data_IF_365178867903
#
_entry.id   IF_365178867903
#
_cell.length_a   1.000
_cell.length_b   1.000
_cell.length_c   1.000
_cell.angle_alpha   90.00
_cell.angle_beta   90.00
_cell.angle_gamma   90.00
#
_symmetry.space_group_name_H-M   'P 1'
#
loop_
_entity.id
_entity.type
_entity.pdbx_description
1 polymer ?
#
# COMPACT_ATOMS: atom_id res chain seq x y z
N UNK A 1 18.43 8.18 -10.32
CA UNK A 1 18.79 9.23 -9.83
C UNK A 1 18.30 9.56 -8.58
N UNK A 2 18.86 9.45 -7.19
CA UNK A 2 17.76 9.51 -5.97
C UNK A 2 18.07 11.39 -5.72
N UNK A 3 16.81 11.69 -5.31
CA UNK A 3 16.46 12.53 -4.42
C UNK A 3 16.60 12.55 -2.99
N UNK A 4 16.95 14.11 -2.96
CA UNK A 4 17.71 13.65 -1.39
C UNK A 4 16.79 15.41 -0.72
N UNK A 5 15.56 15.48 -0.27
CA UNK A 5 14.85 16.53 0.42
C UNK A 5 15.47 16.71 2.12
N UNK A 6 15.69 18.12 2.12
CA UNK A 6 15.79 18.52 3.16
C UNK A 6 14.46 19.21 3.90
N UNK A 7 14.06 19.28 4.89
CA UNK A 7 12.92 19.63 5.35
C UNK A 7 13.49 20.63 6.80
N UNK A 8 13.27 21.66 6.71
CA UNK A 8 13.88 22.59 8.00
C UNK A 8 13.09 23.74 8.32
N UNK A 9 13.12 24.11 9.48
CA UNK A 9 12.02 25.43 10.26
C UNK A 9 13.43 26.78 9.96
N UNK A 10 13.72 27.54 9.65
CA UNK A 10 14.82 28.45 9.01
C UNK A 10 14.81 29.07 10.26
N UNK A 11 14.26 29.71 11.43
CA UNK A 11 13.92 30.04 12.87
C UNK A 11 14.83 29.31 13.48
N UNK A 12 14.86 28.01 13.10
CA UNK A 12 15.39 26.88 14.51
C UNK A 12 16.80 26.69 13.77
N UNK A 13 17.04 26.39 13.01
CA UNK A 13 18.29 25.43 12.08
C UNK A 13 19.30 25.86 10.66
N UNK A 14 18.78 26.94 10.42
CA UNK A 14 19.01 27.29 9.14
C UNK A 14 20.40 27.33 8.58
N UNK A 15 21.63 27.61 9.59
CA UNK A 15 23.14 27.09 9.57
C UNK A 15 23.36 26.12 9.82
N UNK A 16 22.41 24.93 10.39
CA UNK A 16 22.89 23.72 10.38
C UNK A 16 22.50 23.09 8.56
N UNK A 17 21.35 23.45 8.52
CA UNK A 17 20.58 23.31 7.17
C UNK A 17 21.55 23.44 5.61
N UNK A 18 22.04 24.58 5.68
CA UNK A 18 23.17 25.23 4.58
C UNK A 18 24.34 24.22 4.68
N UNK A 19 24.98 24.05 5.64
CA UNK A 19 25.88 23.32 6.21
C UNK A 19 25.78 22.09 5.21
N UNK A 20 24.66 21.49 5.92
CA UNK A 20 24.51 20.01 5.27
C UNK A 20 23.55 20.09 4.04
N UNK A 21 23.48 20.94 3.48
CA UNK A 21 23.00 20.98 1.97
C UNK A 21 23.89 21.01 0.52
N UNK A 22 25.15 22.04 1.20
CA UNK A 22 26.46 21.99 0.85
C UNK A 22 27.23 20.64 0.73
N UNK A 23 27.33 19.88 1.87
CA UNK A 23 28.11 18.76 2.03
C UNK A 23 27.76 17.36 1.37
N UNK A 24 25.96 17.55 1.20
CA UNK A 24 25.23 16.74 0.84
C UNK A 24 25.79 16.43 -1.27
N UNK A 25 25.34 17.63 -1.48
CA UNK A 25 25.39 18.34 -2.51
C UNK A 25 26.85 17.64 -3.00
N UNK A 26 27.92 17.61 -2.09
CA UNK A 26 30.04 17.50 -2.68
C UNK A 26 29.46 15.80 -2.53
N UNK A 27 28.95 15.04 -1.84
CA UNK A 27 28.65 13.29 -1.87
C UNK A 27 27.98 13.17 -2.27
N UNK A 28 26.65 13.94 -3.36
CA UNK A 28 26.32 13.51 -3.95
C UNK A 28 26.51 14.09 -5.74
N UNK A 29 27.11 14.31 -6.31
CA UNK A 29 27.63 15.38 -7.25
C UNK A 29 26.70 15.02 -8.42
N UNK A 30 25.77 13.91 -8.43
CA UNK A 30 24.58 13.30 -9.73
C UNK A 30 23.32 13.48 -9.26
N UNK A 31 22.93 13.70 -7.81
CA UNK A 31 22.19 13.31 -7.16
C UNK A 31 21.41 14.57 -7.16
N UNK A 32 19.71 14.91 -6.90
CA UNK A 32 18.81 16.17 -6.36
C UNK A 32 18.53 16.67 -5.09
N UNK A 33 19.62 17.69 -4.83
CA UNK A 33 18.96 17.84 -3.60
C UNK A 33 18.30 19.24 -3.49
N UNK A 34 17.48 18.93 -2.57
CA UNK A 34 16.18 19.80 -2.39
C UNK A 34 15.87 20.36 -0.96
N UNK A 35 15.96 21.92 -0.88
CA UNK A 35 16.32 22.03 0.82
C UNK A 35 15.18 23.37 0.46
N UNK A 36 13.72 23.22 1.00
CA UNK A 36 12.95 24.10 1.45
C UNK A 36 12.31 24.62 -0.07
N UNK A 37 10.97 24.88 0.10
CA UNK A 37 10.32 25.48 -1.25
C UNK A 37 9.97 26.95 -1.24
N UNK A 38 10.45 27.47 -0.82
CA UNK A 38 10.41 28.81 -0.92
C UNK A 38 11.28 29.67 -2.93
N UNK A 39 11.67 28.27 -3.08
CA UNK A 39 11.95 28.97 -4.32
C UNK A 39 11.15 29.02 -5.51
N UNK A 40 9.85 29.11 -5.45
CA UNK A 40 9.11 28.89 -6.57
C UNK A 40 8.56 29.79 -7.02
N UNK A 41 8.23 30.05 -8.42
CA UNK A 41 8.22 31.21 -9.14
C UNK A 41 5.99 31.89 -8.67
N UNK A 42 6.32 33.14 -8.71
CA UNK A 42 4.63 33.83 -8.44
C UNK A 42 3.56 33.20 -9.78
N UNK A 43 2.77 32.07 -9.03
CA UNK A 43 1.76 31.57 -9.75
C UNK A 43 1.48 29.89 -9.70
N UNK A 44 2.54 29.37 -9.06
CA UNK A 44 2.50 27.73 -8.81
C UNK A 44 1.33 27.34 -7.83
N UNK A 45 1.05 26.32 -8.63
CA UNK A 45 0.19 25.21 -7.45
C UNK A 45 1.07 24.51 -6.10
N UNK A 46 1.36 25.14 -5.43
CA UNK A 46 2.56 25.04 -4.02
C UNK A 46 2.51 23.55 -3.76
N UNK A 47 1.04 23.43 -3.46
CA UNK A 47 1.08 21.73 -2.96
C UNK A 47 1.42 21.17 -4.25
N UNK A 48 1.44 20.81 -5.16
CA UNK A 48 1.33 19.96 -6.72
C UNK A 48 2.86 20.07 -6.66
N UNK A 49 3.73 20.70 -6.16
CA UNK A 49 4.98 21.07 -6.24
C UNK A 49 6.07 20.41 -5.01
N UNK A 50 6.02 20.26 -3.99
CA UNK A 50 5.87 19.86 -2.81
C UNK A 50 5.65 18.16 -3.52
N UNK A 51 4.87 18.20 -3.29
CA UNK A 51 4.46 16.23 -4.24
C UNK A 51 5.29 15.78 -5.20
N UNK A 52 5.56 17.04 -6.29
CA UNK A 52 6.77 16.85 -7.26
C UNK A 52 7.61 17.02 -7.23
N UNK A 53 8.37 17.45 -5.77
CA UNK A 53 9.84 17.22 -5.18
C UNK A 53 9.89 15.98 -4.56
N UNK A 54 8.52 15.94 -3.49
CA UNK A 54 8.83 14.58 -2.80
C UNK A 54 8.71 13.44 -3.84
N UNK A 55 8.25 13.09 -4.28
CA UNK A 55 8.18 11.97 -5.58
C UNK A 55 9.56 11.57 -6.52
N UNK A 56 10.38 12.72 -6.28
CA UNK A 56 11.61 12.76 -7.26
C UNK A 56 12.71 12.26 -6.19
N UNK A 57 12.36 12.36 -4.80
CA UNK A 57 13.00 11.83 -3.47
C UNK A 57 13.22 10.60 -2.87
N UNK A 58 14.13 9.96 -2.82
CA UNK A 58 14.27 8.33 -2.13
C UNK A 58 14.54 8.66 -0.23
N UNK A 59 14.85 10.08 -0.03
CA UNK A 59 15.13 10.50 1.18
C UNK A 59 14.84 11.97 1.29
N UNK A 60 13.96 12.02 2.90
CA UNK A 60 13.69 12.89 3.24
C UNK A 60 14.45 13.13 4.63
N UNK A 61 15.35 14.47 4.83
CA UNK A 61 15.66 14.52 5.92
C UNK A 61 15.07 15.82 6.94
N UNK A 62 14.38 15.42 8.11
CA UNK A 62 13.96 16.22 9.15
C UNK A 62 14.73 16.96 9.65
N UNK A 63 15.39 18.18 9.71
CA UNK A 63 15.90 18.81 10.71
C UNK A 63 14.83 18.68 12.42
N UNK A 64 15.42 19.15 12.99
CA UNK A 64 14.82 19.14 14.46
C UNK A 64 15.67 19.92 15.39
N UNK A 65 15.55 20.94 15.82
CA UNK A 65 16.42 22.32 16.31
C UNK A 65 15.52 22.47 18.33
N UNK A 66 16.11 22.81 18.72
CA UNK A 66 15.45 23.26 20.08
C UNK A 66 14.46 24.17 20.24
N UNK A 67 13.91 24.57 19.15
CA UNK A 67 12.95 25.54 18.96
C UNK A 67 11.84 24.85 18.23
N UNK A 68 11.65 23.65 17.55
CA UNK A 68 11.20 23.57 16.23
C UNK A 68 9.83 23.29 16.78
N UNK A 69 9.33 22.41 17.87
CA UNK A 69 8.45 22.37 18.32
C UNK A 69 7.43 23.53 19.11
N UNK A 70 8.31 24.54 19.49
CA UNK A 70 7.66 25.67 20.23
C UNK A 70 7.69 26.71 19.39
N UNK A 71 8.09 26.94 17.99
CA UNK A 71 7.88 27.84 17.10
C UNK A 71 6.67 28.27 17.14
N UNK A 72 6.16 29.47 17.33
CA UNK A 72 4.64 30.27 17.53
C UNK A 72 4.33 31.17 16.24
N UNK A 73 3.62 31.57 15.25
CA UNK A 73 3.28 32.80 14.70
C UNK A 73 3.16 33.75 15.07
N UNK A 74 2.62 34.61 14.58
CA UNK A 74 2.63 36.29 15.10
C UNK A 74 1.38 36.42 16.30
N UNK A 75 0.22 35.28 16.51
CA UNK A 75 -0.50 35.17 17.23
C UNK A 75 -0.21 34.78 18.01
N UNK A 76 0.72 33.92 18.45
CA UNK A 76 1.12 32.98 19.72
C UNK A 76 0.67 31.67 19.21
N UNK A 77 0.30 31.26 18.43
CA UNK A 77 0.04 29.83 17.73
C UNK A 77 0.71 29.15 17.54
N UNK A 78 1.23 28.07 17.83
CA UNK A 78 1.84 26.72 17.53
C UNK A 78 2.06 26.50 15.97
N UNK A 79 3.05 27.08 15.38
CA UNK A 79 3.53 26.73 13.80
C UNK A 79 3.11 25.28 13.67
N UNK A 80 3.20 24.50 13.92
CA UNK A 80 3.05 22.92 13.69
C UNK A 80 1.67 22.68 13.98
N UNK A 81 0.93 23.16 14.94
CA UNK A 81 -0.57 22.99 14.95
C UNK A 81 -1.37 23.72 13.69
N UNK A 82 -0.74 24.13 12.72
CA UNK A 82 -1.57 24.75 11.48
C UNK A 82 -1.78 23.98 10.19
N UNK A 83 -2.80 23.92 9.62
CA UNK A 83 -2.80 23.18 8.93
C UNK A 83 -1.97 23.49 7.26
N UNK A 84 -1.83 25.01 7.27
CA UNK A 84 -1.21 25.55 6.31
C UNK A 84 0.50 25.83 6.44
N UNK A 85 1.52 25.10 7.61
CA UNK A 85 2.79 25.09 8.31
C UNK A 85 3.56 24.11 7.06
N UNK A 86 4.28 24.93 6.35
CA UNK A 86 5.03 23.91 5.11
C UNK A 86 5.94 22.65 5.78
N UNK A 87 6.21 23.04 7.11
CA UNK A 87 7.46 21.99 7.72
C UNK A 87 6.57 20.87 7.67
N UNK A 88 5.23 20.58 8.41
CA UNK A 88 4.11 19.86 8.98
C UNK A 88 3.83 19.31 7.45
N UNK A 89 3.54 20.11 6.41
CA UNK A 89 2.57 19.46 5.05
C UNK A 89 3.93 18.68 4.45
N UNK A 90 5.05 18.72 4.35
CA UNK A 90 6.23 18.00 4.21
C UNK A 90 6.93 16.77 4.43
N UNK A 91 6.55 16.71 5.85
CA UNK A 91 7.00 15.57 6.64
C UNK A 91 5.54 14.66 6.60
N UNK A 92 4.48 15.61 6.96
CA UNK A 92 3.51 14.61 6.38
C UNK A 92 2.94 14.16 4.99
N UNK A 93 3.12 14.67 3.86
CA UNK A 93 3.59 14.08 2.20
C UNK A 93 4.89 13.11 2.81
N UNK A 94 6.21 12.89 3.42
CA UNK A 94 7.08 12.13 3.07
C UNK A 94 6.72 10.91 4.55
N UNK A 95 5.86 11.29 5.25
CA UNK A 95 5.78 9.97 6.03
C UNK A 95 4.39 9.33 5.53
N UNK A 96 3.61 9.70 4.15
CA UNK A 96 2.66 8.59 3.64
C UNK A 96 3.02 8.23 2.86
N UNK A 97 4.68 8.32 2.03
CA UNK A 97 5.03 7.53 1.46
C UNK A 97 6.21 6.69 0.69
N UNK A 98 6.79 6.32 -0.08
CA UNK A 98 7.45 5.58 0.27
C UNK A 98 8.93 6.10 0.37
N UNK A 99 9.34 7.64 0.76
CA UNK A 99 10.16 8.15 1.22
C UNK A 99 11.07 7.34 2.44
N UNK A 100 12.54 7.18 2.44
CA UNK A 100 12.69 7.37 3.89
C UNK A 100 12.91 8.81 4.78
N UNK A 101 12.05 8.78 5.40
CA UNK A 101 12.13 10.01 6.91
C UNK A 101 13.27 9.87 7.28
N UNK A 102 13.99 10.58 8.37
CA UNK A 102 15.40 10.50 8.93
C UNK A 102 15.50 11.96 9.45
N UNK A 103 14.91 11.97 10.86
CA UNK A 103 14.72 12.98 11.61
C UNK A 103 16.17 13.03 12.05
N UNK A 104 17.20 14.50 12.31
CA UNK A 104 18.18 15.02 12.52
C UNK A 104 17.76 16.21 13.34
N UNK A 105 18.46 15.32 14.99
CA UNK A 105 18.47 16.58 15.91
C UNK A 105 19.54 17.50 16.00
N UNK A 106 19.76 18.04 16.21
CA UNK A 106 20.57 19.50 16.08
C UNK A 106 20.81 19.61 17.63
N UNK A 107 22.34 19.81 17.64
CA UNK A 107 22.90 20.18 18.69
C UNK A 107 21.73 19.55 20.26
N UNK A 108 21.64 19.69 21.10
CA UNK A 108 20.90 19.36 22.34
C UNK A 108 19.67 19.32 22.25
N UNK A 109 19.19 19.61 20.51
CA UNK A 109 17.32 19.11 20.85
C UNK A 109 16.79 17.57 20.62
N UNK A 110 16.19 17.28 21.04
CA UNK A 110 15.52 16.26 21.73
C UNK A 110 14.10 15.79 20.88
N UNK A 111 13.84 14.92 20.51
CA UNK A 111 13.01 13.97 20.01
C UNK A 111 11.61 14.84 20.36
N UNK A 112 10.75 14.85 19.42
CA UNK A 112 9.43 15.11 20.03
C UNK A 112 8.51 14.36 20.62
N UNK A 113 8.23 14.10 21.57
CA UNK A 113 6.92 13.13 21.72
C UNK A 113 5.82 12.86 20.93
N UNK A 114 5.27 11.91 20.76
CA UNK A 114 3.92 11.94 19.57
C UNK A 114 2.70 12.02 20.31
N UNK A 115 2.38 12.64 21.13
CA UNK A 115 1.30 13.46 21.90
C UNK A 115 2.01 15.09 21.69
N UNK A 116 2.76 15.59 21.44
CA UNK A 116 3.20 17.26 21.43
C UNK A 116 2.41 16.74 19.80
N UNK A 117 2.71 15.94 19.34
CA UNK A 117 2.84 16.46 17.41
C UNK A 117 1.49 16.09 16.88
N UNK A 118 0.87 16.85 15.94
CA UNK A 118 0.05 16.65 15.04
C UNK A 118 -0.59 15.15 14.60
N UNK A 119 -1.79 14.63 14.53
CA UNK A 119 -1.85 13.35 14.15
C UNK A 119 -1.24 12.37 13.10
N UNK A 120 -1.41 13.39 12.20
CA UNK A 120 -0.44 13.26 10.44
C UNK A 120 0.83 12.89 10.83
N UNK A 121 1.62 13.77 11.83
CA UNK A 121 3.47 13.49 12.16
C UNK A 121 3.72 12.64 13.53
N UNK A 122 2.58 12.32 14.00
CA UNK A 122 3.13 11.00 15.08
C UNK A 122 3.95 10.06 15.00
N UNK A 123 3.80 9.76 13.40
CA UNK A 123 4.97 8.59 13.62
C UNK A 123 6.29 8.68 13.50
N UNK A 124 6.28 10.37 13.25
CA UNK A 124 8.50 10.85 13.56
C UNK A 124 8.49 10.47 14.82
N UNK A 125 8.08 10.79 15.51
CA UNK A 125 8.51 10.40 17.07
C UNK A 125 8.86 8.68 17.37
N UNK A 126 8.50 8.32 16.66
CA UNK A 126 9.26 6.58 16.88
C UNK A 126 10.10 6.14 15.42
N UNK A 127 10.70 7.10 14.88
CA UNK A 127 11.86 7.10 13.92
C UNK A 127 13.21 7.33 14.38
N UNK A 128 13.87 6.29 14.32
CA UNK A 128 15.27 6.72 14.46
C UNK A 128 16.01 7.66 14.46
N UNK A 129 16.37 8.80 15.45
CA UNK A 129 17.02 9.86 14.99
C UNK A 129 18.57 10.06 14.78
N UNK A 130 19.26 11.17 13.99
CA UNK A 130 20.75 11.05 14.07
C UNK A 130 20.73 12.45 14.67
N UNK A 131 21.79 12.27 15.56
CA UNK A 131 22.24 13.91 15.89
C UNK A 131 23.18 14.38 15.21
N UNK A 132 23.28 15.89 14.95
CA UNK A 132 24.38 16.88 13.89
C UNK A 132 24.84 17.52 15.40
N UNK A 133 25.77 17.57 15.65
CA UNK A 133 26.65 18.54 17.02
C UNK A 133 27.43 19.38 15.89
N UNK A 134 27.18 20.69 16.53
CA UNK A 134 28.31 22.10 15.96
C UNK A 134 29.86 21.28 15.92
N UNK A 135 30.06 20.71 16.98
CA UNK A 135 31.66 20.20 17.02
C UNK A 135 32.27 19.19 16.16
N UNK A 136 31.70 18.40 16.14
CA UNK A 136 31.19 16.73 14.93
C UNK A 136 30.82 16.92 13.90
N UNK A 137 30.34 18.18 13.42
CA UNK A 137 29.16 18.29 12.30
C UNK A 137 29.80 17.50 11.21
N UNK A 138 31.35 17.63 10.71
CA UNK A 138 31.78 16.78 9.58
C UNK A 138 31.62 15.44 9.93
N UNK A 139 31.75 14.68 10.95
CA UNK A 139 32.00 13.35 11.16
C UNK A 139 30.66 13.38 11.31
N UNK A 140 29.83 13.71 11.58
CA UNK A 140 28.29 13.07 12.02
C UNK A 140 27.47 13.31 10.54
N UNK A 141 27.96 14.09 9.75
CA UNK A 141 27.42 14.28 8.09
C UNK A 141 27.91 13.27 7.34
N UNK A 142 29.12 12.86 7.87
CA UNK A 142 30.16 11.78 7.26
C UNK A 142 29.26 10.46 6.87
N UNK A 143 28.77 10.16 8.46
CA UNK A 143 28.51 8.98 9.11
C UNK A 143 26.73 9.07 8.28
N UNK A 144 26.17 9.99 8.41
CA UNK A 144 25.16 10.38 7.74
C UNK A 144 24.90 10.27 6.25
N UNK A 145 25.74 10.11 5.54
CA UNK A 145 26.19 10.19 4.34
C UNK A 145 26.04 8.71 3.74
N UNK A 146 27.06 7.90 4.79
CA UNK A 146 27.34 6.56 4.55
C UNK A 146 26.19 5.96 4.96
N UNK A 147 25.21 6.18 5.88
CA UNK A 147 23.65 5.68 6.08
C UNK A 147 23.19 5.98 4.82
N UNK A 148 22.82 6.92 4.16
CA UNK A 148 22.39 7.43 2.93
C UNK A 148 22.92 6.07 1.72
N UNK A 149 24.17 6.07 1.74
CA UNK A 149 24.74 5.41 0.47
C UNK A 149 24.42 4.02 0.81
N UNK A 150 24.30 2.89 1.66
CA UNK A 150 24.23 2.03 2.09
C UNK A 150 22.30 1.49 1.99
N UNK A 151 21.44 2.68 2.26
CA UNK A 151 20.35 2.53 2.17
C UNK A 151 20.21 2.33 0.60
N UNK A 152 20.63 3.04 0.25
CA UNK A 152 20.26 3.46 -1.20
C UNK A 152 20.40 2.60 -2.32
N UNK A 153 21.54 2.20 -1.91
CA UNK A 153 22.88 0.79 -2.93
C UNK A 153 21.92 -0.48 -2.56
N UNK A 154 21.17 -0.36 -1.32
CA UNK A 154 20.72 -1.91 -0.77
C UNK A 154 18.95 -2.01 -1.59
N UNK A 155 18.49 -0.94 -1.81
CA UNK A 155 17.10 -0.48 -2.36
C UNK A 155 17.63 -0.67 -3.57
N UNK A 156 18.73 -0.30 -4.14
CA UNK A 156 18.63 -0.05 -5.53
C UNK A 156 19.27 -1.74 -6.12
N UNK A 157 19.97 -2.59 -5.33
CA UNK A 157 20.03 -3.81 -5.40
C UNK A 157 18.77 -4.69 -5.78
N UNK A 158 17.38 -4.27 -4.42
CA UNK A 158 16.37 -5.14 -4.41
C UNK A 158 15.47 -4.76 -5.54
N UNK A 159 15.79 -3.49 -6.36
CA UNK A 159 14.61 -3.21 -7.06
C UNK A 159 15.43 -3.72 -8.56
N UNK A 160 16.68 -3.66 -8.57
CA UNK A 160 16.92 -4.47 -9.74
C UNK A 160 17.03 -5.75 -9.93
N UNK A 161 16.88 -6.90 -8.86
CA UNK A 161 16.47 -8.01 -8.44
C UNK A 161 15.03 -8.07 -8.44
N UNK A 162 13.95 -7.23 -8.24
CA UNK A 162 12.52 -7.38 -8.20
C UNK A 162 12.00 -6.89 -10.38
N UNK A 163 13.11 -5.70 -10.96
CA UNK A 163 12.83 -5.81 -11.84
C UNK A 163 13.26 -6.83 -12.83
N UNK A 164 13.91 -8.11 -12.98
CA UNK A 164 14.33 -9.09 -13.64
C UNK A 164 13.31 -10.25 -12.89
N UNK A 165 12.37 -9.73 -12.62
CA UNK A 165 11.65 -10.92 -12.24
C UNK A 165 10.32 -11.14 -13.49
N UNK A 166 9.96 -12.25 -14.16
CA UNK A 166 8.92 -11.93 -14.87
C UNK A 166 7.52 -12.15 -14.29
N UNK A 167 6.77 -11.86 -15.16
CA UNK A 167 5.54 -11.26 -14.20
C UNK A 167 4.88 -12.98 -14.27
N UNK A 168 4.11 -13.31 -13.39
CA UNK A 168 3.54 -14.21 -12.69
C UNK A 168 4.40 -15.56 -11.97
N UNK A 169 5.63 -15.00 -12.14
CA UNK A 169 6.82 -16.05 -11.50
C UNK A 169 6.49 -16.44 -9.98
N UNK A 170 6.48 -17.67 -9.45
CA UNK A 170 5.56 -17.87 -8.41
C UNK A 170 6.95 -18.60 -7.46
N UNK A 171 6.81 -18.38 -6.23
CA UNK A 171 7.68 -18.45 -4.96
C UNK A 171 6.45 -18.58 -3.96
N UNK A 172 6.99 -19.56 -3.02
CA UNK A 172 6.34 -20.31 -1.76
C UNK A 172 6.52 -19.38 -0.59
N UNK A 173 5.70 -18.48 0.45
CA UNK A 173 6.05 -17.61 1.23
C UNK A 173 6.23 -18.99 2.68
N UNK A 174 7.19 -18.82 3.77
CA UNK A 174 8.07 -19.99 3.97
C UNK A 174 6.46 -19.58 5.42
N UNK A 175 6.10 -18.99 5.75
CA UNK A 175 5.15 -19.22 7.05
C UNK A 175 3.91 -19.58 6.83
N UNK A 176 3.06 -19.09 5.75
CA UNK A 176 1.53 -19.25 5.41
C UNK A 176 1.68 -20.63 4.35
N UNK A 177 2.85 -21.12 3.69
CA UNK A 177 3.24 -21.56 2.70
C UNK A 177 2.17 -22.26 1.78
N UNK A 178 1.58 -20.92 1.60
CA UNK A 178 1.21 -20.22 0.20
C UNK A 178 1.79 -19.87 -1.00
N UNK A 179 1.47 -19.71 -2.56
CA UNK A 179 2.34 -19.61 -3.28
C UNK A 179 2.01 -17.94 -3.78
N UNK A 180 3.04 -17.69 -4.18
CA UNK A 180 2.46 -16.14 -4.56
C UNK A 180 3.33 -15.65 -6.13
N UNK A 181 2.55 -15.25 -6.65
CA UNK A 181 3.22 -14.86 -8.00
C UNK A 181 3.30 -13.54 -8.07
N UNK A 182 4.70 -12.91 -9.17
CA UNK A 182 4.95 -11.61 -9.24
C UNK A 182 4.70 -10.74 -9.65
N UNK A 183 3.74 -9.39 -9.17
CA UNK A 183 3.03 -8.92 -10.37
C UNK A 183 3.93 -7.31 -10.32
N UNK A 184 4.10 -7.08 -12.15
CA UNK A 184 5.53 -6.18 -12.24
C UNK A 184 4.33 -4.79 -12.05
N UNK A 185 5.25 -3.82 -11.92
CA UNK A 185 5.04 -2.27 -12.09
C UNK A 185 4.26 -2.16 -13.26
N UNK A 186 3.47 -1.32 -13.63
CA UNK A 186 2.57 -1.05 -14.80
C UNK A 186 1.67 -0.30 -14.66
N UNK A 187 1.09 0.45 -15.94
CA UNK A 187 -0.11 1.30 -16.15
C UNK A 187 -1.15 0.48 -16.64
N UNK A 188 -2.41 0.98 -16.45
CA UNK A 188 -3.86 0.35 -16.88
C UNK A 188 -4.94 1.03 -16.96
N UNK A 189 -6.24 0.85 -17.42
CA UNK A 189 -7.44 1.20 -16.85
C UNK A 189 -8.00 1.42 -16.10
N UNK A 190 -8.19 1.72 -15.20
CA UNK A 190 -8.98 0.92 -13.77
C UNK A 190 -10.45 1.82 -14.59
N UNK A 191 -11.45 0.98 -14.06
CA UNK A 191 -12.96 0.56 -13.60
C UNK A 191 -13.28 -0.16 -15.33
N UNK A 192 -15.16 0.55 -15.68
CA UNK A 192 -15.56 -0.53 -16.28
C UNK A 192 -14.99 -0.13 -18.07
N UNK A 193 -15.13 -1.22 -18.50
CA UNK A 193 -14.53 -1.44 -19.84
C UNK A 193 -15.82 -1.04 -20.61
N UNK A 194 -15.61 -0.38 -21.90
CA UNK A 194 -15.97 -0.17 -23.19
C UNK A 194 -16.63 -1.36 -23.33
N UNK A 195 -18.17 -1.79 -23.61
CA UNK A 195 -18.38 -2.70 -24.14
C UNK A 195 -19.40 -3.51 -23.04
N UNK A 196 -19.07 -3.42 -21.93
CA UNK A 196 -19.13 -4.27 -21.17
C UNK A 196 -20.93 -4.76 -20.52
N UNK A 197 -21.61 -4.10 -21.56
CA UNK A 197 -22.91 -3.77 -21.56
C UNK A 197 -24.19 -3.78 -20.27
N UNK A 198 -23.67 -3.14 -19.25
CA UNK A 198 -24.13 -2.87 -18.37
C UNK A 198 -24.77 -1.31 -18.60
N UNK A 199 -26.56 -1.61 -18.44
CA UNK A 199 -27.08 -0.38 -18.23
C UNK A 199 -27.31 -0.11 -16.56
N UNK A 200 -27.49 -0.97 -15.95
CA UNK A 200 -27.87 -0.92 -14.51
C UNK A 200 -27.22 0.21 -13.69
N UNK A 201 -27.43 1.35 -13.46
CA UNK A 201 -27.13 2.11 -13.04
C UNK A 201 -26.08 1.95 -11.03
N UNK A 202 -26.72 1.25 -11.02
CA UNK A 202 -26.33 0.40 -9.53
C UNK A 202 -24.44 0.10 -9.47
N UNK A 203 -24.52 0.03 -10.77
CA UNK A 203 -23.04 -0.49 -11.07
C UNK A 203 -21.72 0.86 -11.16
N UNK A 204 -22.50 2.19 -11.51
CA UNK A 204 -21.53 3.36 -11.73
C UNK A 204 -20.93 3.50 -11.00
N UNK A 205 -21.02 2.97 -10.09
CA UNK A 205 -19.61 3.26 -9.17
C UNK A 205 -17.85 3.22 -9.57
N UNK A 206 -18.01 2.39 -10.63
CA UNK A 206 -16.94 1.39 -11.72
C UNK A 206 -16.67 2.67 -12.62
N UNK A 207 -17.64 3.89 -12.33
CA UNK A 207 -16.80 5.32 -13.84
C UNK A 207 -16.77 5.83 -13.04
N UNK A 208 -15.87 7.09 -13.63
CA UNK A 208 -15.20 7.08 -15.10
C UNK A 208 -14.03 6.17 -15.25
N UNK A 209 -14.19 5.89 -15.99
CA UNK A 209 -12.59 4.78 -16.39
C UNK A 209 -11.51 5.37 -16.90
N UNK A 210 -10.27 5.75 -15.95
CA UNK A 210 -9.43 6.36 -15.73
C UNK A 210 -7.99 5.52 -15.88
N UNK A 211 -6.95 6.59 -15.73
CA UNK A 211 -5.44 5.74 -16.18
C UNK A 211 -5.14 5.42 -14.55
N UNK A 212 -4.37 4.67 -14.43
CA UNK A 212 -3.76 4.21 -13.09
C UNK A 212 -2.31 3.77 -13.34
N UNK A 213 -1.74 4.12 -12.79
CA UNK A 213 0.08 3.93 -13.04
C UNK A 213 0.80 3.29 -11.52
N UNK A 214 1.06 1.95 -11.59
CA UNK A 214 1.80 1.58 -10.39
C UNK A 214 3.44 1.48 -10.60
N UNK A 215 3.92 2.27 -9.57
CA UNK A 215 5.41 2.80 -9.64
C UNK A 215 6.10 1.32 -8.93
N UNK A 216 5.49 0.54 -8.61
CA UNK A 216 6.35 -0.41 -8.02
C UNK A 216 5.30 -1.91 -8.19
N UNK A 217 6.33 -3.11 -8.64
CA UNK A 217 5.97 -4.49 -8.45
C UNK A 217 5.89 -4.78 -7.47
N UNK A 218 4.59 -6.06 -7.12
CA UNK A 218 4.33 -6.75 -5.61
C UNK A 218 4.57 -8.03 -5.82
N UNK A 219 4.42 -9.10 -4.93
CA UNK A 219 3.69 -10.41 -4.55
C UNK A 219 2.39 -10.30 -4.08
N UNK A 220 1.91 -11.64 -4.89
CA UNK A 220 0.12 -11.33 -4.98
C UNK A 220 0.21 -13.05 -4.49
N UNK A 221 -0.42 -13.02 -3.19
CA UNK A 221 -1.06 -14.52 -3.29
C UNK A 221 -1.91 -15.50 -4.72
N UNK A 222 -1.44 -16.50 -5.23
CA UNK A 222 -1.80 -17.14 -6.61
C UNK A 222 -3.33 -16.79 -6.49
N UNK A 223 -3.88 -17.29 -5.00
CA UNK A 223 -5.57 -16.98 -4.92
C UNK A 223 -6.08 -16.89 -3.45
N UNK A 224 -6.87 -17.01 -3.28
CA UNK A 224 -7.56 -16.51 -1.76
C UNK A 224 -7.09 -17.52 -0.77
N UNK A 225 -6.65 -16.55 0.67
CA UNK A 225 -6.36 -17.59 1.72
C UNK A 225 -6.87 -18.71 2.22
N UNK A 226 -6.26 -19.92 1.80
CA UNK A 226 -7.16 -21.01 2.22
C UNK A 226 -7.52 -21.50 3.56
N UNK A 227 -8.47 -22.27 4.17
CA UNK A 227 -8.70 -22.57 5.46
C UNK A 227 -7.09 -23.20 6.40
N UNK A 228 -6.66 -24.15 5.50
CA UNK A 228 -5.42 -24.22 5.88
C UNK A 228 -4.33 -23.31 6.48
N UNK A 229 -4.08 -22.37 5.61
CA UNK A 229 -3.44 -21.52 5.53
C UNK A 229 -3.80 -20.66 6.71
N UNK A 230 -5.02 -20.16 7.45
CA UNK A 230 -5.15 -19.47 8.07
C UNK A 230 -5.24 -20.18 9.40
N UNK A 231 -5.90 -21.74 9.09
CA UNK A 231 -5.58 -22.92 10.44
C UNK A 231 -3.68 -22.27 10.73
N UNK A 232 -2.82 -22.15 10.29
CA UNK A 232 -1.70 -22.04 10.69
C UNK A 232 -1.42 -20.45 11.22
N UNK A 233 -2.00 -19.75 10.76
CA UNK A 233 -2.26 -18.27 11.52
C UNK A 233 -2.27 -18.53 13.09
N UNK A 234 -4.01 -19.21 13.04
CA UNK A 234 -4.74 -19.18 14.53
C UNK A 234 -3.49 -19.57 15.24
N UNK A 235 -3.52 -21.04 14.82
CA UNK A 235 -2.34 -22.25 15.91
C UNK A 235 -1.31 -21.13 16.10
N UNK A 236 -0.47 -20.37 15.59
CA UNK A 236 0.22 -19.53 16.03
C UNK A 236 0.05 -18.58 16.98
N UNK A 237 -1.08 -18.44 16.94
CA UNK A 237 -1.46 -16.88 18.23
C UNK A 237 -2.14 -17.69 19.23
N UNK A 238 -2.72 -18.84 19.48
CA UNK A 238 -3.58 -19.42 19.88
C UNK A 238 -4.89 -18.94 19.86
N UNK A 239 -5.68 -18.77 18.92
CA UNK A 239 -7.21 -17.80 18.49
C UNK A 239 -7.86 -19.11 18.20
N UNK A 240 -8.55 -18.75 18.01
CA UNK A 240 -9.68 -19.95 17.24
C UNK A 240 -10.24 -19.45 15.52
N UNK A 241 -10.70 -20.55 15.25
CA UNK A 241 -10.78 -20.82 13.94
C UNK A 241 -11.96 -19.45 13.34
N UNK A 242 -12.58 -19.31 12.43
CA UNK A 242 -13.90 -18.18 12.40
C UNK A 242 -14.65 -19.58 12.41
N UNK A 243 -16.06 -19.16 12.72
CA UNK A 243 -17.40 -20.03 12.37
C UNK A 243 -17.10 -20.53 10.91
N UNK A 244 -17.03 -21.97 10.91
CA UNK A 244 -17.01 -23.15 9.86
C UNK A 244 -18.53 -22.46 8.97
N UNK A 245 -18.07 -22.53 7.38
CA UNK A 245 -19.45 -22.38 6.86
C UNK A 245 -19.72 -23.65 6.80
N UNK A 246 -21.08 -23.86 6.22
CA UNK A 246 -22.63 -25.02 6.06
C UNK A 246 -21.31 -26.29 5.17
N UNK A 247 -20.98 -25.43 4.54
CA UNK A 247 -20.60 -26.44 3.16
C UNK A 247 -18.99 -26.56 3.24
N UNK A 248 -17.89 -26.29 4.40
CA UNK A 248 -16.59 -27.09 4.77
C UNK A 248 -16.96 -27.02 6.39
N UNK A 249 -17.47 -28.01 6.95
CA UNK A 249 -18.28 -28.57 8.30
C UNK A 249 -16.66 -28.63 9.15
N UNK A 250 -16.36 -27.71 10.39
CA UNK A 250 -15.11 -28.21 10.69
C UNK A 250 -13.96 -27.42 10.06
N UNK A 251 -14.05 -26.76 8.80
CA UNK A 251 -12.63 -26.61 8.45
C UNK A 251 -11.90 -27.96 7.69
N UNK A 252 -12.81 -28.98 7.14
CA UNK A 252 -12.44 -30.60 7.28
C UNK A 252 -11.63 -29.99 5.67
N UNK A 253 -12.03 -29.40 4.80
CA UNK A 253 -11.08 -29.21 3.49
C UNK A 253 -10.21 -28.26 3.97
N UNK A 254 -8.97 -28.01 4.04
CA UNK A 254 -7.95 -27.16 4.20
C UNK A 254 -7.86 -26.36 2.61
N UNK A 255 -8.24 -26.59 1.59
CA UNK A 255 -7.63 -26.03 0.54
C UNK A 255 -8.86 -24.97 -0.12
N UNK A 256 -9.79 -25.51 0.47
CA UNK A 256 -10.88 -24.04 0.02
C UNK A 256 -10.51 -22.66 0.88
N UNK A 257 -10.84 -21.80 0.33
CA UNK A 257 -10.90 -20.38 0.80
C UNK A 257 -11.49 -20.22 2.24
N UNK A 258 -10.62 -19.20 3.14
CA UNK A 258 -11.02 -19.22 4.22
C UNK A 258 -12.38 -17.87 3.68
N UNK A 259 -13.16 -18.25 4.81
CA UNK A 259 -14.35 -17.31 4.88
C UNK A 259 -15.22 -17.06 6.45
N UNK A 260 -16.08 -15.86 6.32
CA UNK A 260 -16.72 -15.77 7.86
C UNK A 260 -15.39 -14.94 8.26
N UNK A 261 -14.43 -14.24 7.62
CA UNK A 261 -13.75 -13.26 8.38
C UNK A 261 -13.59 -11.70 8.16
N UNK A 262 -13.48 -10.90 9.34
CA UNK A 262 -13.80 -9.55 9.18
C UNK A 262 -12.40 -8.96 8.37
N UNK A 263 -12.44 -7.65 8.33
CA UNK A 263 -11.93 -7.01 7.32
C UNK A 263 -10.28 -6.63 8.28
N UNK A 264 -10.82 -6.50 10.13
CA UNK A 264 -9.33 -7.19 10.79
C UNK A 264 -9.07 -7.97 10.60
N UNK A 265 -9.30 -9.07 10.67
CA UNK A 265 -9.00 -10.53 10.77
C UNK A 265 -8.13 -10.50 9.49
N UNK A 266 -8.80 -10.54 8.57
CA UNK A 266 -7.53 -10.43 6.98
C UNK A 266 -6.66 -9.23 7.12
N UNK A 267 -6.37 -8.21 7.58
CA UNK A 267 -5.26 -7.49 8.30
C UNK A 267 -4.78 -8.01 9.32
N UNK A 268 -4.92 -8.59 10.27
CA UNK A 268 -4.02 -9.22 11.04
C UNK A 268 -3.29 -10.34 10.46
N UNK A 269 -3.98 -11.48 9.71
CA UNK A 269 -3.34 -12.27 8.98
C UNK A 269 -2.02 -11.81 8.26
N UNK A 270 -2.41 -11.10 7.65
CA UNK A 270 -1.52 -9.98 6.38
C UNK A 270 -0.27 -9.68 7.16
N UNK A 271 -0.83 -9.02 7.60
CA UNK A 271 0.78 -7.99 8.87
C UNK A 271 1.29 -9.64 9.37
N UNK A 272 0.57 -10.93 9.79
CA UNK A 272 1.48 -12.13 10.11
C UNK A 272 2.18 -12.43 9.73
N UNK A 273 2.56 -12.33 8.11
CA UNK A 273 3.20 -13.00 7.30
C UNK A 273 4.01 -11.92 6.62
N UNK A 274 4.15 -10.62 7.16
CA UNK A 274 4.62 -9.91 6.68
C UNK A 274 4.43 -9.07 5.66
N UNK A 275 2.91 -8.64 5.10
CA UNK A 275 2.42 -8.42 3.86
C UNK A 275 1.03 -7.28 4.26
N UNK A 276 -0.15 -6.85 3.42
CA UNK A 276 -1.04 -6.29 3.77
C UNK A 276 -1.97 -6.50 2.86
N UNK A 277 -3.17 -6.42 3.06
CA UNK A 277 -4.04 -6.33 1.88
C UNK A 277 -3.80 -5.49 0.43
N UNK A 278 -3.93 -5.92 -0.52
CA UNK A 278 -4.07 -5.35 -1.94
C UNK A 278 -4.65 -3.97 -1.73
N UNK A 279 -4.23 -3.02 -2.48
CA UNK A 279 -5.57 -1.35 -3.02
C UNK A 279 -6.72 -2.23 -3.64
N UNK A 280 -7.55 -1.89 -3.76
CA UNK A 280 -8.30 -1.76 -4.60
C UNK A 280 -7.62 -1.96 -6.21
N UNK A 281 -6.83 -0.90 -7.01
CA UNK A 281 -6.43 -0.90 -8.02
C UNK A 281 -5.26 -1.96 -7.99
N UNK A 282 -4.58 -1.92 -7.08
CA UNK A 282 -3.41 -3.32 -7.39
C UNK A 282 -4.12 -4.49 -7.35
N UNK A 283 -5.80 -4.47 -7.17
CA UNK A 283 -6.48 -5.77 -7.11
C UNK A 283 -6.85 -6.13 -8.78
N UNK A 284 -7.64 -4.81 -9.22
CA UNK A 284 -7.74 -4.78 -10.38
C UNK A 284 -6.64 -4.80 -11.37
N UNK A 285 -5.66 -4.19 -11.44
CA UNK A 285 -4.53 -4.35 -12.44
C UNK A 285 -4.02 -5.51 -12.80
N UNK A 286 -4.20 -6.63 -11.09
CA UNK A 286 -3.73 -8.07 -11.10
C UNK A 286 -4.60 -9.16 -11.68
N UNK A 287 -6.05 -8.67 -11.83
CA UNK A 287 -7.12 -9.42 -11.83
C UNK A 287 -7.16 -9.31 -13.79
N UNK A 288 -7.04 -8.27 -14.12
CA UNK A 288 -6.38 -7.76 -16.00
C UNK A 288 -5.59 -8.87 -16.41
N UNK A 289 -4.16 -8.82 -15.53
CA UNK A 289 -3.50 -9.85 -15.80
C UNK A 289 -2.54 -9.44 -17.18
N UNK A 290 -2.71 -8.57 -17.44
CA UNK A 290 -1.94 -7.19 -18.70
C UNK A 290 -3.10 -7.14 -19.98
N UNK A 291 -4.51 -7.93 -19.79
CA UNK A 291 -5.18 -7.58 -20.75
C UNK A 291 -5.71 -5.97 -20.62
N UNK A 292 -6.30 -5.45 -21.95
CA UNK A 292 -6.86 -4.20 -21.98
C UNK A 292 -8.40 -4.70 -21.98
N UNK A 293 -9.05 -3.95 -21.44
CA UNK A 293 -10.35 -4.67 -22.40
C UNK A 293 -11.31 -5.59 -22.06
N UNK A 294 -11.34 -6.35 -21.21
CA UNK A 294 -11.87 -7.30 -20.55
C UNK A 294 -12.85 -6.87 -19.67
N UNK A 295 -13.51 -7.96 -19.66
CA UNK A 295 -15.27 -7.77 -18.51
C UNK A 295 -14.67 -8.81 -17.24
N UNK A 296 -13.75 -9.81 -17.94
CA UNK A 296 -13.05 -11.59 -16.92
C UNK A 296 -11.85 -11.70 -17.32
N UNK A 297 -11.29 -12.24 -16.53
CA UNK A 297 -9.44 -12.27 -16.79
C UNK A 297 -9.63 -12.92 -18.34
N UNK A 298 -10.03 -13.98 -18.58
CA UNK A 298 -9.78 -14.78 -19.57
C UNK A 298 -10.75 -14.14 -21.02
N UNK A 299 -11.45 -13.34 -20.59
CA UNK A 299 -12.18 -12.44 -21.96
C UNK A 299 -13.68 -12.05 -21.43
N UNK A 300 -14.70 -11.46 -22.77
CA UNK A 300 -16.01 -11.13 -22.48
C UNK A 300 -17.08 -12.15 -22.27
N UNK A 301 -16.37 -13.33 -22.15
CA UNK A 301 -17.55 -14.64 -22.07
C UNK A 301 -17.53 -14.94 -20.61
N UNK A 302 -18.43 -15.32 -19.87
CA UNK A 302 -18.44 -16.30 -18.63
C UNK A 302 -19.36 -17.69 -19.06
N UNK A 303 -18.92 -18.23 -18.44
CA UNK A 303 -19.61 -20.07 -18.30
C UNK A 303 -19.11 -20.43 -17.14
N UNK A 304 -19.85 -21.53 -16.64
CA UNK A 304 -19.70 -23.04 -15.56
C UNK A 304 -17.94 -23.03 -16.05
N UNK A 305 -17.35 -23.22 -16.52
CA UNK A 305 -16.24 -23.71 -16.89
C UNK A 305 -14.73 -22.99 -16.22
N UNK A 306 -15.57 -21.46 -16.21
CA UNK A 306 -14.69 -20.57 -15.98
C UNK A 306 -14.34 -19.88 -14.51
N UNK A 307 -15.17 -19.83 -13.85
CA UNK A 307 -15.19 -19.77 -12.51
C UNK A 307 -16.48 -20.29 -11.71
N UNK A 308 -16.18 -20.32 -10.02
CA UNK A 308 -17.39 -20.63 -9.42
C UNK A 308 -18.11 -19.74 -9.01
N UNK A 309 -19.29 -19.02 -9.73
CA UNK A 309 -20.31 -18.74 -9.10
C UNK A 309 -21.48 -18.67 -9.59
N UNK A 310 -22.88 -18.16 -9.02
CA UNK A 310 -23.94 -18.60 -8.97
C UNK A 310 -24.29 -19.70 -10.18
N UNK A 311 -24.21 -19.69 -11.36
CA UNK A 311 -24.57 -20.30 -12.38
C UNK A 311 -24.13 -21.70 -12.53
N UNK A 312 -22.82 -21.68 -11.60
CA UNK A 312 -22.12 -23.25 -11.65
C UNK A 312 -22.62 -23.76 -10.40
N UNK A 313 -23.51 -25.08 -11.28
CA UNK A 313 -23.93 -25.90 -9.81
C UNK A 313 -22.99 -27.23 -9.52
N UNK A 314 -21.69 -26.89 -9.70
CA UNK A 314 -20.71 -28.01 -9.43
C UNK A 314 -20.64 -28.36 -7.85
N UNK A 315 -20.88 -26.79 -7.13
CA UNK A 315 -20.22 -26.41 -6.12
C UNK A 315 -21.37 -26.15 -5.04
N UNK A 316 -21.83 -25.74 -3.98
CA UNK A 316 -22.64 -26.00 -2.92
C UNK A 316 -22.25 -24.69 -2.07
N UNK A 317 -20.75 -23.93 -2.65
CA UNK A 317 -20.36 -22.83 -1.68
C UNK A 317 -19.33 -22.81 -2.45
N UNK A 318 -18.00 -22.75 -1.55
CA UNK A 318 -16.17 -22.91 -2.36
C UNK A 318 -16.21 -23.25 -2.86
N UNK A 319 -15.28 -23.33 -3.61
CA UNK A 319 -14.42 -24.58 -4.58
C UNK A 319 -12.75 -24.41 -4.16
N UNK A 320 -12.76 -25.55 -3.90
CA UNK A 320 -10.74 -25.74 -3.89
C UNK A 320 -10.13 -24.56 -4.58
N UNK A 321 -8.98 -23.78 -3.96
CA UNK A 321 -8.31 -22.69 -4.76
C UNK A 321 -7.73 -23.32 -5.61
N UNK A 322 -7.87 -22.63 -7.46
CA UNK A 322 -7.28 -23.26 -8.53
C UNK A 322 -8.18 -24.23 -9.11
N UNK A 323 -9.05 -24.53 -8.90
CA UNK A 323 -10.16 -24.85 -9.42
C UNK A 323 -10.18 -24.71 -10.66
N UNK A 324 -9.85 -23.41 -10.82
CA UNK A 324 -10.04 -22.88 -12.40
C UNK A 324 -8.41 -22.73 -13.19
N UNK A 325 -8.54 -22.05 -14.20
CA UNK A 325 -7.93 -22.05 -14.83
C UNK A 325 -7.27 -20.45 -14.15
N UNK A 326 -5.80 -20.03 -14.30
CA UNK A 326 -5.70 -19.04 -14.34
C UNK A 326 -5.58 -18.10 -15.12
N UNK A 327 -5.26 -16.61 -14.58
CA UNK A 327 -4.99 -15.22 -15.34
C UNK A 327 -3.51 -15.16 -15.74
N UNK A 328 -3.44 -14.69 -16.77
CA UNK A 328 -1.97 -14.26 -17.23
C UNK A 328 -0.91 -13.69 -16.34
N UNK A 329 -1.60 -13.30 -15.20
CA UNK A 329 -0.49 -13.09 -14.20
C UNK A 329 -0.21 -14.08 -13.54
N UNK A 330 -0.78 -15.24 -13.50
CA UNK A 330 -0.93 -16.62 -12.80
C UNK A 330 -1.20 -16.55 -11.70
N UNK A 331 -2.50 -16.20 -11.50
CA UNK A 331 -3.59 -15.77 -10.18
C UNK A 331 -4.82 -16.50 -10.56
N UNK A 332 -5.03 -17.00 -9.14
CA UNK A 332 -6.45 -18.24 -9.76
C UNK A 332 -7.31 -17.35 -8.75
N UNK A 333 -8.51 -17.81 -9.48
CA UNK A 333 -9.94 -17.47 -8.43
C UNK A 333 -10.06 -15.63 -7.97
N UNK A 334 -9.48 -14.89 -9.00
CA UNK A 334 -9.61 -13.24 -8.87
C UNK A 334 -10.94 -13.20 -9.19
N UNK A 335 -11.67 -14.10 -9.47
CA UNK A 335 -13.12 -13.97 -10.32
C UNK A 335 -13.96 -14.78 -9.33
N UNK A 336 -14.98 -15.04 -8.84
CA UNK A 336 -16.04 -15.78 -8.16
C UNK A 336 -14.75 -16.13 -7.10
N UNK A 337 -15.73 -17.37 -6.78
CA UNK A 337 -15.30 -18.46 -5.59
C UNK A 337 -15.66 -17.23 -4.51
N UNK A 338 -14.49 -16.37 -3.97
CA UNK A 338 -14.88 -15.60 -2.44
C UNK A 338 -14.89 -14.03 -2.84
N UNK A 339 -15.40 -13.44 -2.44
CA UNK A 339 -15.39 -11.84 -2.26
C UNK A 339 -14.44 -11.30 -1.80
N UNK A 340 -13.63 -10.96 -1.89
CA UNK A 340 -11.97 -10.75 -1.54
C UNK A 340 -12.03 -8.85 -1.14
N UNK A 341 -11.58 -8.83 0.31
CA UNK A 341 -11.41 -7.62 1.38
C UNK A 341 -9.91 -6.79 0.61
N UNK A 342 -10.13 -5.64 0.25
CA UNK A 342 -9.23 -4.84 -0.07
C UNK A 342 -8.98 -3.57 1.30
N UNK A 343 -7.80 -2.99 0.90
CA UNK A 343 -7.26 -1.77 1.85
C UNK A 343 -7.99 -0.65 1.54
N UNK A 344 -8.78 -0.45 0.61
CA UNK A 344 -9.72 1.26 0.53
C UNK A 344 -10.53 0.96 1.26
N UNK A 345 -11.45 2.40 1.58
CA UNK A 345 -12.50 2.49 1.90
C UNK A 345 -13.56 2.81 0.65
N UNK A 346 -14.78 2.18 0.78
CA UNK A 346 -15.17 2.69 -0.11
C UNK A 346 -15.48 4.12 0.04
N UNK A 347 -16.25 4.48 -1.66
CA UNK A 347 -16.56 5.57 -2.08
C UNK A 347 -16.96 5.77 -3.40
N UNK A 348 -18.19 6.15 -3.46
CA UNK A 348 -19.09 5.94 -5.00
C UNK A 348 -18.52 6.96 -5.69
N UNK A 349 -17.69 7.96 -5.72
CA UNK A 349 -17.70 9.53 -6.39
C UNK A 349 -16.04 9.74 -6.49
N UNK A 350 -15.16 8.18 -5.85
CA UNK A 350 -13.76 8.55 -6.13
C UNK A 350 -12.82 8.48 -6.96
N UNK A 351 -13.64 7.84 -8.31
CA UNK A 351 -12.93 7.62 -9.78
C UNK A 351 -13.60 9.11 -10.21
N UNK A 352 -14.11 9.81 -9.82
CA UNK A 352 -14.48 11.14 -10.45
C UNK A 352 -13.73 12.35 -9.67
N UNK A 353 -13.55 12.22 -8.33
CA UNK A 353 -12.84 13.22 -7.51
C UNK A 353 -11.83 13.20 -7.73
N UNK A 354 -10.94 11.73 -7.36
CA UNK A 354 -9.47 12.20 -7.13
C UNK A 354 -8.74 11.98 -8.53
N UNK A 355 -7.47 12.80 -8.88
CA UNK A 355 -6.56 12.77 -10.45
C UNK A 355 -5.85 11.51 -10.22
N UNK A 356 -5.59 10.90 -11.10
CA UNK A 356 -5.07 9.38 -11.08
C UNK A 356 -3.63 9.66 -10.34
N UNK A 357 -3.63 8.69 -9.32
CA UNK A 357 -2.40 8.62 -8.53
C UNK A 357 -2.39 6.91 -8.15
N UNK A 358 -1.03 6.74 -7.37
CA UNK A 358 -1.22 5.67 -6.28
C UNK A 358 -1.51 5.69 -5.43
N UNK A 359 -2.87 4.49 -5.27
CA UNK A 359 -3.25 4.71 -3.98
C UNK A 359 -2.59 4.84 -2.74
N UNK A 360 -3.35 6.25 -2.46
CA UNK A 360 -2.60 6.76 -1.01
C UNK A 360 -3.62 5.81 -0.03
N UNK A 361 -2.25 4.38 0.81
CA UNK A 361 -3.01 4.24 1.91
C UNK A 361 -3.40 5.21 2.84
N UNK A 362 -4.95 5.56 3.09
CA UNK A 362 -5.33 6.65 3.79
C UNK A 362 -5.55 5.85 5.68
N UNK A 363 -4.26 6.18 6.23
CA UNK A 363 -4.29 5.79 7.20
C UNK A 363 -4.98 6.21 8.79
N UNK A 364 -6.00 5.28 9.21
CA UNK A 364 -6.92 6.07 10.42
C UNK A 364 -7.21 7.27 10.39
N UNK A 365 -8.18 7.17 9.40
CA UNK A 365 -9.81 8.07 9.62
C UNK A 365 -10.58 7.15 10.58
N UNK A 366 -10.63 7.82 11.77
CA UNK A 366 -11.86 6.92 12.49
C UNK A 366 -12.91 7.45 12.24
N UNK A 367 -13.30 6.20 11.76
CA UNK A 367 -14.75 5.93 10.89
C UNK A 367 -15.96 5.29 11.77
N UNK A 368 -17.48 6.07 11.94
CA UNK A 368 -18.59 5.65 12.59
C UNK A 368 -18.79 4.15 11.32
N UNK A 369 -19.54 3.66 12.10
CA UNK A 369 -20.47 2.09 11.04
C UNK A 369 -20.84 2.64 9.88
N UNK A 370 -20.89 4.18 9.40
CA UNK A 370 -21.52 4.10 8.28
C UNK A 370 -20.35 3.68 7.38
N UNK A 371 -19.31 3.91 7.32
CA UNK A 371 -18.02 3.74 6.38
C UNK A 371 -17.81 2.35 6.03
N UNK A 372 -17.98 2.30 5.01
CA UNK A 372 -17.81 0.65 4.25
C UNK A 372 -16.44 0.49 3.82
N UNK A 373 -16.02 -1.09 3.53
CA UNK A 373 -14.31 -1.29 2.52
C UNK A 373 -14.78 -2.23 1.89
N UNK A 374 -14.39 -1.80 0.60
CA UNK A 374 -14.23 -2.30 -0.69
C UNK A 374 -14.27 -3.96 -0.62
N UNK A 375 -14.53 -4.85 -1.27
CA UNK A 375 -14.38 -5.93 -1.45
C UNK A 375 -14.84 -6.23 -2.90
N UNK A 376 -13.82 -7.20 -3.76
CA UNK A 376 -13.61 -7.44 -5.25
C UNK A 376 -13.69 -8.82 -5.59
N UNK A 377 -13.74 -9.02 -6.78
CA UNK A 377 -13.74 -10.43 -7.26
C UNK A 377 -15.31 -11.13 -7.76
N UNK A 378 -16.11 -10.81 -6.74
CA UNK A 378 -18.00 -11.61 -6.53
C UNK A 378 -17.40 -12.84 -6.22
N UNK A 379 -18.54 -13.73 -5.65
CA UNK A 379 -18.47 -14.77 -4.61
C UNK A 379 -19.23 -16.30 -5.62
N UNK A 380 -19.08 -17.40 -5.31
CA UNK A 380 -19.69 -18.06 -5.53
C UNK A 380 -21.14 -18.41 -5.72
N UNK A 381 -22.05 -17.19 -5.01
CA UNK A 381 -23.79 -16.90 -4.81
C UNK A 381 -23.70 -15.58 -5.94
N UNK A 382 -22.53 -15.20 -6.60
CA UNK A 382 -22.61 -14.16 -7.32
C UNK A 382 -23.02 -14.21 -9.16
N UNK A 383 -24.21 -13.29 -9.63
CA UNK A 383 -24.17 -13.65 -11.08
C UNK A 383 -23.44 -12.93 -11.89
N UNK A 384 -23.56 -13.02 -12.71
CA UNK A 384 -22.49 -12.64 -14.31
C UNK A 384 -22.20 -11.19 -13.77
N UNK A 385 -23.32 -10.55 -13.77
CA UNK A 385 -22.60 -9.32 -13.88
C UNK A 385 -21.87 -9.00 -12.11
N UNK A 386 -21.97 -9.40 -11.45
CA UNK A 386 -21.54 -8.99 -10.18
C UNK A 386 -19.61 -9.60 -9.83
N UNK A 387 -19.30 -10.76 -10.80
CA UNK A 387 -18.13 -11.40 -10.96
C UNK A 387 -17.57 -10.61 -12.29
N UNK A 388 -17.71 -9.68 -12.75
CA UNK A 388 -16.68 -8.46 -13.43
C UNK A 388 -16.01 -8.42 -12.50
N UNK A 389 -14.58 -8.07 -13.48
CA UNK A 389 -13.33 -7.59 -12.90
C UNK A 389 -13.41 -5.98 -12.63
N UNK A 390 -14.04 -5.20 -12.92
CA UNK A 390 -14.67 -3.70 -12.60
C UNK A 390 -15.72 -3.48 -11.34
N UNK A 391 -16.14 -5.04 -11.78
CA UNK A 391 -17.39 -4.76 -10.04
C UNK A 391 -16.75 -4.13 -8.95
N UNK A 392 -17.19 -3.67 -7.90
CA UNK A 392 -17.24 -3.04 -6.98
C UNK A 392 -18.06 -3.01 -5.63
N UNK A 393 -18.05 -4.22 -4.83
CA UNK A 393 -18.76 -4.02 -3.91
C UNK A 393 -18.11 -3.42 -2.79
N UNK A 394 -19.42 -3.62 -1.38
CA UNK A 394 -18.72 -3.14 -0.16
C UNK A 394 -19.32 -3.30 0.82
N UNK A 395 -18.65 -3.57 1.97
CA UNK A 395 -19.26 -4.62 3.55
C UNK A 395 -18.56 -3.11 4.87
N UNK A 396 -19.54 -3.22 5.80
CA UNK A 396 -18.87 -3.18 7.06
C UNK A 396 -17.71 -3.45 6.93
N UNK A 397 -16.60 -3.29 7.64
CA UNK A 397 -15.36 -3.48 8.33
C UNK A 397 -15.60 -4.76 9.30
N UNK A 398 -16.53 -4.98 10.07
CA UNK A 398 -17.12 -5.52 11.56
C UNK A 398 -17.85 -7.08 10.76
N UNK A 399 -18.21 -7.06 9.92
CA UNK A 399 -19.13 -7.77 9.46
C UNK A 399 -18.35 -9.22 9.10
N UNK A 400 -18.80 -10.54 8.85
CA UNK A 400 -18.49 -11.55 8.66
C UNK A 400 -19.08 -12.21 7.77
N UNK A 401 -18.96 -12.36 6.20
CA UNK A 401 -19.65 -12.56 5.97
C UNK A 401 -19.50 -13.99 4.91
N UNK A 402 -20.50 -15.24 4.67
CA UNK A 402 -20.32 -16.48 4.54
C UNK A 402 -19.47 -16.81 3.29
N UNK A 403 -19.07 -15.88 2.17
CA UNK A 403 -18.51 -15.55 0.99
C UNK A 403 -17.33 -14.77 1.33
N UNK A 404 -17.15 -14.27 1.70
CA UNK A 404 -15.91 -13.19 1.87
C UNK A 404 -14.72 -13.75 2.43
N UNK A 405 -13.38 -13.90 1.90
CA UNK A 405 -12.28 -13.82 2.03
C UNK A 405 -11.41 -12.81 1.51
N UNK A 406 -10.00 -12.90 1.62
CA UNK A 406 -8.80 -11.98 1.05
C UNK A 406 -8.01 -12.65 0.09
N UNK A 407 -7.13 -12.27 -0.01
CA UNK A 407 -5.70 -12.31 -0.61
C UNK A 407 -4.60 -12.03 -0.26
N UNK A 408 -3.49 -12.06 0.03
CA UNK A 408 -2.38 -11.43 0.66
C UNK A 408 -1.47 -10.67 -0.28
N UNK A 409 -0.90 -9.39 -0.19
CA UNK A 409 0.01 -8.50 -1.21
C UNK A 409 1.13 -8.46 0.05
N UNK A 410 2.35 -8.96 -0.81
CA UNK A 410 3.69 -8.74 -0.18
C UNK A 410 4.78 -7.83 -1.06
N UNK A 411 4.81 -6.65 -0.36
CA UNK A 411 6.00 -6.13 -1.42
C UNK A 411 7.16 -6.61 -1.34
N UNK A 412 8.04 -7.29 -0.42
CA UNK A 412 9.02 -8.29 -0.61
C UNK A 412 8.17 -9.63 -0.06
N UNK A 413 8.80 -10.45 -0.85
CA UNK A 413 8.82 -11.49 -0.35
C UNK A 413 10.11 -12.34 0.16
N UNK A 414 9.95 -12.82 1.50
CA UNK A 414 11.41 -13.33 2.21
C UNK A 414 12.01 -14.72 0.98
N UNK A 415 12.94 -14.39 1.28
CA UNK A 415 13.86 -15.62 0.73
C UNK A 415 13.66 -16.71 1.43
N UNK A 416 13.54 -18.13 0.90
CA UNK A 416 13.26 -19.39 1.52
C UNK A 416 14.65 -19.40 2.03
N UNK A 417 15.24 -19.45 3.15
CA UNK A 417 16.58 -19.75 4.20
C UNK A 417 16.65 -21.06 3.58
N UNK A 418 17.98 -21.77 2.94
CA UNK A 418 18.44 -22.52 2.88
C UNK A 418 18.08 -23.53 4.05
N UNK A 419 17.44 -24.98 4.12
CA UNK A 419 17.45 -25.44 5.43
C UNK A 419 19.38 -25.75 5.79
N UNK A 420 19.33 -25.27 7.24
CA UNK A 420 20.06 -25.41 8.02
C UNK A 420 20.37 -26.92 8.31
N UNK A 421 21.34 -27.69 7.57
CA UNK A 421 21.54 -29.03 7.14
C UNK A 421 22.66 -29.65 8.70
#
# INVERSE_FOLDING_TARGET
MAGIFISYRRDDSAGFAGRLYDRLCAAFPGDKIFIDVERLCSGDDFAREIESTLRACDVCLVMIGSRWLKTADQYGRRRLDQPNDWVRIEIGAALTRNVRVIPLLVDEAVMPPGEALPPDLVRLSSLQARVLHHYTFTRDVDALVQGIRQASDARRSLAASMASLKAGCVRVHPVDQLEYAWIPPGGFMMGRVPGDGVTDERYDDEKPRHPVQLTQGFWLSRGPVTAGAYGRFVRSRGIAMPPPPKHNPNWADHDHPVVNVTWADAREYCAWVGGRLPSEAQWEYAARGGRADTCYPWGNEITPDCANYADNTRWQGTSPVGSFAPNDFNLFDVVGNVWEWVSDWYDAGVYAARPPREPTMDPDVQVDVLHKRVVRGGSWDSIPIEVRISNRGYCSPSDCVRDFGFRVLLDELPATEPDPS
#
